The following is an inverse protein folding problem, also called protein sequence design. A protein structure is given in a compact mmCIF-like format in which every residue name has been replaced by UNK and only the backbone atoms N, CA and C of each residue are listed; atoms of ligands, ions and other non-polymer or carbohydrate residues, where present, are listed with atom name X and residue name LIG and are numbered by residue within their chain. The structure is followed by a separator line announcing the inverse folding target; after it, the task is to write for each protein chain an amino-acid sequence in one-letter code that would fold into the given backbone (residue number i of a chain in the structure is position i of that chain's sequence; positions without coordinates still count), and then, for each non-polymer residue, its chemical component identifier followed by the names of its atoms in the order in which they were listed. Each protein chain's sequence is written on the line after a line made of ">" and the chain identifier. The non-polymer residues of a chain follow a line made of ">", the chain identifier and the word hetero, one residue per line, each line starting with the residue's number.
data_IF_174790554952
#
_entry.id   IF_174790554952
#
_cell.length_a   1.000
_cell.length_b   1.000
_cell.length_c   1.000
_cell.angle_alpha   90.00
_cell.angle_beta   90.00
_cell.angle_gamma   90.00
#
_symmetry.space_group_name_H-M   'P 1'
#
loop_
_entity.id
_entity.type
_entity.pdbx_description
1 polymer ?
#
# COMPACT_ATOMS: atom_id res chain seq x y z
N UNK A 1 -14.72 16.46 32.18
CA UNK A 1 -14.69 15.47 30.84
C UNK A 1 -15.88 15.82 29.78
N UNK A 2 -15.96 17.49 29.42
CA UNK A 2 -16.18 18.04 28.14
C UNK A 2 -14.97 17.78 27.45
N UNK A 3 -14.09 18.86 28.02
CA UNK A 3 -12.92 18.74 26.91
C UNK A 3 -11.81 17.39 26.66
N UNK A 4 -12.16 15.93 27.42
CA UNK A 4 -11.44 15.66 27.34
C UNK A 4 -12.15 14.84 26.14
N UNK A 5 -13.33 14.62 25.99
CA UNK A 5 -14.14 13.73 24.50
C UNK A 5 -14.16 14.67 23.56
N UNK A 6 -13.95 15.99 23.39
CA UNK A 6 -13.78 16.74 22.14
C UNK A 6 -11.90 16.63 21.60
N UNK A 7 -11.01 16.40 22.73
CA UNK A 7 -9.87 15.74 22.46
C UNK A 7 -9.67 14.61 22.12
N UNK A 8 -10.31 13.45 22.23
CA UNK A 8 -10.32 12.16 21.40
C UNK A 8 -11.10 12.32 20.19
N UNK A 9 -12.53 12.62 19.87
CA UNK A 9 -12.68 13.13 18.48
C UNK A 9 -12.15 13.75 17.40
N UNK A 10 -11.31 14.38 17.99
CA UNK A 10 -10.32 15.32 17.09
C UNK A 10 -8.75 14.63 16.80
N UNK A 11 -8.82 13.23 17.86
CA UNK A 11 -7.41 12.32 17.53
C UNK A 11 -8.23 11.12 16.69
N UNK A 12 -9.30 10.69 16.52
CA UNK A 12 -9.72 9.97 15.74
C UNK A 12 -9.97 10.54 14.54
N UNK A 13 -10.47 11.74 14.24
CA UNK A 13 -10.76 11.90 12.41
C UNK A 13 -9.39 12.54 12.33
N UNK A 14 -8.79 12.94 12.65
CA UNK A 14 -7.20 13.02 12.05
C UNK A 14 -7.03 11.63 11.88
N UNK A 15 -6.79 10.52 12.46
CA UNK A 15 -6.38 9.29 12.37
C UNK A 15 -7.39 8.46 11.28
N UNK A 16 -8.19 8.69 10.82
CA UNK A 16 -9.05 8.36 9.91
C UNK A 16 -8.49 8.95 8.32
N UNK A 17 -8.54 10.22 8.65
CA UNK A 17 -7.60 11.18 7.14
C UNK A 17 -6.09 10.72 7.17
N UNK A 18 -5.58 10.76 8.31
CA UNK A 18 -4.33 10.06 7.78
C UNK A 18 -4.34 8.57 7.25
N UNK A 19 -5.53 7.25 7.96
CA UNK A 19 -5.26 5.99 7.37
C UNK A 19 -5.87 6.25 5.60
N UNK A 20 -6.68 6.74 5.31
CA UNK A 20 -6.71 7.34 4.17
C UNK A 20 -6.39 7.83 2.77
N UNK A 21 -5.50 8.93 3.93
CA UNK A 21 -5.02 9.51 2.03
C UNK A 21 -2.92 8.73 2.05
N UNK A 22 -2.91 7.85 3.31
CA UNK A 22 -1.45 7.58 3.22
C UNK A 22 -1.63 6.34 2.67
N UNK A 23 -2.62 5.41 2.71
CA UNK A 23 -3.09 3.94 2.16
C UNK A 23 -3.73 4.17 0.63
N UNK A 24 -4.38 5.48 0.58
CA UNK A 24 -4.58 6.19 -1.10
C UNK A 24 -3.25 5.81 -1.99
N UNK A 25 -2.51 7.16 -1.48
CA UNK A 25 -0.63 7.04 -1.57
C UNK A 25 -0.34 6.31 -2.10
N UNK A 26 -0.19 4.80 -0.98
CA UNK A 26 0.77 3.59 -1.05
C UNK A 26 -0.19 3.30 -2.12
N UNK A 27 -0.83 2.68 -2.57
CA UNK A 27 -2.11 2.25 -3.60
C UNK A 27 -1.62 2.74 -4.96
N UNK A 28 -1.74 4.18 -4.92
CA UNK A 28 -1.49 4.81 -6.64
C UNK A 28 0.33 4.44 -6.81
N UNK A 29 1.12 4.56 -5.74
CA UNK A 29 2.55 4.15 -5.93
C UNK A 29 2.71 2.57 -6.29
N UNK A 30 1.86 2.04 -5.73
CA UNK A 30 1.60 0.24 -5.89
C UNK A 30 1.26 0.01 -7.04
N UNK A 31 0.40 1.09 -7.96
CA UNK A 31 -0.57 0.56 -9.18
C UNK A 31 0.37 0.29 -10.06
N UNK A 32 1.08 1.91 -9.90
CA UNK A 32 2.52 2.65 -10.88
C UNK A 32 3.52 1.68 -10.97
N UNK A 33 4.43 1.18 -9.84
CA UNK A 33 4.71 0.27 -9.83
C UNK A 33 4.86 -1.07 -10.83
N UNK A 34 3.93 -1.40 -10.37
CA UNK A 34 2.86 -2.78 -11.18
C UNK A 34 2.79 -2.96 -12.35
N UNK A 35 2.31 -1.46 -12.97
CA UNK A 35 1.83 -1.79 -14.22
C UNK A 35 2.92 -1.10 -15.16
N UNK A 36 3.99 -0.73 -14.60
CA UNK A 36 5.37 -0.63 -14.98
C UNK A 36 6.23 -2.00 -15.08
N UNK A 37 6.15 -2.57 -13.81
CA UNK A 37 6.39 -4.18 -14.46
C UNK A 37 5.97 -5.32 -15.10
N UNK A 38 4.44 -5.38 -15.09
CA UNK A 38 3.84 -5.77 -16.06
C UNK A 38 4.38 -5.45 -17.56
N UNK A 39 4.30 -4.25 -17.93
CA UNK A 39 4.30 -3.65 -19.10
C UNK A 39 6.09 -4.31 -19.83
N UNK A 40 6.76 -3.85 -19.03
CA UNK A 40 8.34 -4.44 -19.33
C UNK A 40 8.08 -5.63 -19.34
N UNK A 41 7.70 -6.92 -18.43
CA UNK A 41 7.79 -8.15 -18.79
C UNK A 41 6.52 -8.70 -19.63
N UNK A 42 5.59 -8.12 -20.38
CA UNK A 42 4.85 -8.19 -21.37
C UNK A 42 5.58 -8.13 -22.88
N UNK A 43 6.39 -6.54 -22.48
CA UNK A 43 7.55 -6.74 -23.67
C UNK A 43 8.77 -7.76 -23.91
N UNK A 44 9.26 -7.95 -23.24
CA UNK A 44 10.27 -8.67 -22.82
C UNK A 44 10.27 -10.11 -23.17
N UNK A 45 8.76 -10.23 -23.10
CA UNK A 45 8.43 -11.78 -23.04
C UNK A 45 8.08 -11.89 -24.49
N UNK A 46 7.27 -10.93 -25.44
CA UNK A 46 7.06 -10.46 -26.93
C UNK A 46 8.42 -10.87 -27.82
N UNK A 47 9.29 -9.97 -27.12
CA UNK A 47 10.79 -9.76 -27.85
C UNK A 47 11.36 -10.95 -27.47
N UNK A 48 11.37 -11.99 -26.68
CA UNK A 48 12.15 -13.43 -26.54
C UNK A 48 10.82 -14.27 -25.66
N UNK A 49 10.72 -14.60 -27.03
CA UNK A 49 9.58 -15.66 -25.77
C UNK A 49 9.89 -17.21 -25.25
N UNK A 50 10.88 -17.62 -25.54
CA UNK A 50 11.78 -18.52 -24.89
C UNK A 50 11.93 -18.21 -23.52
N UNK A 51 12.36 -16.64 -23.15
CA UNK A 51 12.72 -16.35 -21.74
C UNK A 51 11.12 -16.20 -20.95
N UNK A 52 10.32 -16.15 -21.49
CA UNK A 52 8.88 -15.90 -20.84
C UNK A 52 8.88 -16.20 -19.72
N UNK A 53 8.97 -17.92 -19.00
CA UNK A 53 8.75 -18.30 -17.88
C UNK A 53 9.46 -17.79 -16.72
N UNK A 54 10.98 -17.33 -16.99
CA UNK A 54 11.83 -16.76 -15.90
C UNK A 54 11.44 -15.00 -15.94
N UNK A 55 10.94 -14.49 -16.84
CA UNK A 55 10.37 -13.10 -16.43
C UNK A 55 9.38 -13.35 -15.89
N UNK A 56 8.23 -13.84 -16.34
CA UNK A 56 7.32 -14.09 -15.30
C UNK A 56 7.35 -14.60 -14.10
N UNK A 57 8.48 -15.52 -13.64
CA UNK A 57 9.18 -15.04 -12.15
C UNK A 57 9.51 -14.14 -11.31
N UNK A 58 10.56 -13.46 -12.07
CA UNK A 58 11.12 -12.11 -11.74
C UNK A 58 10.02 -11.22 -11.57
N UNK A 59 9.13 -11.23 -12.39
CA UNK A 59 7.74 -10.13 -12.42
C UNK A 59 7.20 -10.16 -10.73
N UNK A 60 7.06 -11.74 -10.92
CA UNK A 60 5.92 -11.88 -9.68
C UNK A 60 6.86 -11.63 -8.18
N UNK A 61 8.02 -11.41 -8.01
CA UNK A 61 9.04 -11.28 -7.10
C UNK A 61 9.19 -9.76 -7.06
N UNK A 62 8.86 -9.18 -8.08
CA UNK A 62 8.84 -7.80 -7.55
C UNK A 62 8.07 -7.24 -7.68
N UNK A 63 6.50 -7.55 -7.66
CA UNK A 63 4.98 -7.53 -7.63
C UNK A 63 5.37 -7.68 -6.05
N UNK A 64 5.86 -8.52 -5.49
CA UNK A 64 5.45 -8.87 -4.26
C UNK A 64 6.26 -8.11 -3.55
N UNK A 65 7.46 -7.60 -3.59
CA UNK A 65 7.48 -6.35 -3.20
C UNK A 65 7.47 -4.82 -2.69
N UNK A 66 6.62 -4.81 -4.03
CA UNK A 66 5.57 -3.95 -4.03
C UNK A 66 4.79 -3.81 -3.30
N UNK A 67 3.79 -4.87 -3.58
CA UNK A 67 2.87 -5.28 -2.61
C UNK A 67 3.12 -4.97 -1.10
N UNK A 68 4.61 -5.66 -0.69
CA UNK A 68 4.43 -5.49 0.26
C UNK A 68 4.60 -4.02 1.39
N UNK A 69 4.95 -3.20 0.30
CA UNK A 69 4.96 -1.58 0.95
C UNK A 69 3.44 -1.46 1.15
N UNK A 70 1.98 -1.63 0.06
CA UNK A 70 1.09 -1.08 0.41
C UNK A 70 0.55 -2.49 1.70
N UNK A 71 0.89 -3.28 1.70
CA UNK A 71 0.13 -3.78 2.85
C UNK A 71 1.11 -3.26 4.37
N UNK A 72 2.25 -2.82 4.02
CA UNK A 72 2.69 -1.85 5.96
C UNK A 72 2.07 -1.16 6.05
N UNK A 73 1.46 -0.22 4.56
CA UNK A 73 0.56 1.69 4.89
C UNK A 73 -0.74 0.73 5.23
N UNK A 74 -1.13 -0.14 4.67
CA UNK A 74 -2.64 -0.86 5.19
C UNK A 74 -3.36 -1.06 6.76
N UNK A 75 -1.43 -1.92 7.16
CA UNK A 75 -1.41 -2.57 8.99
C UNK A 75 -1.36 -1.36 9.56
N UNK A 76 -0.49 -0.05 9.29
CA UNK A 76 -0.43 0.81 10.01
C UNK A 76 -2.01 2.04 10.06
N UNK A 77 -2.29 1.85 8.55
CA UNK A 77 -3.95 2.52 8.52
C UNK A 77 -4.84 1.54 9.39
N UNK A 78 -4.74 0.55 9.85
CA UNK A 78 -5.72 -0.59 10.68
C UNK A 78 -5.49 -0.18 12.19
N UNK A 79 -4.32 -0.21 12.30
CA UNK A 79 -3.87 0.18 13.74
C UNK A 79 -4.16 1.55 14.22
N UNK A 80 -3.98 2.71 13.39
CA UNK A 80 -4.35 4.09 13.82
C UNK A 80 -5.84 3.97 13.57
N UNK A 81 -6.90 3.48 13.42
CA UNK A 81 -8.04 3.34 13.17
C UNK A 81 -8.73 2.04 14.09
N UNK A 82 -8.15 1.16 14.88
CA UNK A 82 -9.24 0.36 15.25
C UNK A 82 -8.17 0.01 16.78
N UNK A 83 -6.87 0.61 16.80
CA UNK A 83 -5.83 0.30 17.68
C UNK A 83 -4.85 1.34 18.05
N UNK A 84 -5.52 2.51 18.36
CA UNK A 84 -5.18 3.54 18.38
C UNK A 84 -3.84 3.92 19.25
N UNK A 85 -3.02 4.39 19.05
CA UNK A 85 -2.33 4.41 20.45
C UNK A 85 -2.74 5.84 21.23
N UNK A 86 -2.87 6.27 20.36
CA UNK A 86 -3.03 7.81 21.19
C UNK A 86 -4.88 8.32 21.96
N UNK A 87 -5.35 7.18 21.77
CA UNK A 87 -6.52 6.77 22.37
C UNK A 87 -6.60 5.82 23.28
N UNK A 88 -6.07 6.16 25.04
CA UNK A 88 -6.34 5.54 25.79
C UNK A 88 -6.19 6.42 27.25
#
# INVERSE_FOLDING_TARGET
>A
VAFAAEGESMIQAYSVVAAGVGLGLAALGGAIGMGHTAAATIAGTARNPGLGGKLMTTMFIALAMIEAQVIYTLVIALIALYANPFLG
#
